data_IF_278082034888
#
_entry.id   IF_278082034888
#
_cell.length_a   1.000
_cell.length_b   1.000
_cell.length_c   1.000
_cell.angle_alpha   90.00
_cell.angle_beta   90.00
_cell.angle_gamma   90.00
#
_symmetry.space_group_name_H-M   'P 1'
#
loop_
_entity.id
_entity.type
_entity.pdbx_description
1 polymer ?
#
# COMPACT_ATOMS: atom_id res chain seq x y z
N UNK A 1 8.84 -18.70 -2.34
CA UNK A 1 7.59 -19.07 -1.50
C UNK A 1 7.71 -17.24 -1.67
N UNK A 2 5.98 -17.46 -1.65
CA UNK A 2 5.66 -15.76 -1.82
C UNK A 2 5.80 -15.43 -0.54
N UNK A 3 6.24 -14.65 0.56
CA UNK A 3 5.73 -14.70 1.53
C UNK A 3 4.92 -13.31 2.12
N UNK A 4 4.69 -13.86 3.03
CA UNK A 4 3.69 -12.62 4.00
C UNK A 4 3.59 -10.97 3.22
N UNK A 5 2.71 -10.45 3.01
CA UNK A 5 2.51 -9.15 2.87
C UNK A 5 3.03 -7.88 3.96
N UNK A 6 4.04 -7.72 3.84
CA UNK A 6 4.61 -6.36 4.70
C UNK A 6 4.33 -4.94 4.25
N UNK A 7 3.67 -4.92 3.46
CA UNK A 7 3.70 -3.48 2.53
C UNK A 7 2.35 -2.67 2.60
N UNK A 8 1.54 -3.14 3.37
CA UNK A 8 0.14 -3.09 3.29
C UNK A 8 -0.68 -1.90 3.89
N UNK A 9 -1.14 -0.73 3.04
CA UNK A 9 -1.50 0.02 4.29
C UNK A 9 -2.45 0.28 3.48
N UNK A 10 -4.02 0.33 3.56
CA UNK A 10 -5.29 0.46 3.47
C UNK A 10 -5.19 1.95 3.92
N UNK A 11 -6.33 2.71 3.26
CA UNK A 11 -6.46 4.04 3.29
C UNK A 11 -7.71 4.45 3.17
N UNK A 12 -8.44 5.26 3.72
CA UNK A 12 -9.96 5.26 4.03
C UNK A 12 -10.23 6.89 4.05
N UNK A 13 -10.93 7.65 3.98
CA UNK A 13 -11.86 8.60 3.45
C UNK A 13 -12.97 8.80 3.97
N UNK A 14 -13.37 9.18 4.91
CA UNK A 14 -14.42 8.92 5.87
C UNK A 14 -14.79 7.89 5.75
N UNK A 15 -14.74 6.69 5.78
CA UNK A 15 -14.51 5.41 5.78
C UNK A 15 -14.72 4.88 4.42
N UNK A 16 -14.66 5.76 3.16
CA UNK A 16 -14.73 4.98 1.34
C UNK A 16 -13.31 4.87 1.59
N UNK A 17 -13.10 3.80 0.75
CA UNK A 17 -11.79 3.09 0.59
C UNK A 17 -10.98 3.80 -0.68
N UNK A 18 -9.84 3.90 -0.77
CA UNK A 18 -8.96 4.48 -1.78
C UNK A 18 -8.82 3.08 -2.24
N UNK A 19 -9.16 3.32 -3.23
CA UNK A 19 -8.92 2.25 -4.25
C UNK A 19 -9.04 3.00 -5.89
N UNK A 20 -7.97 2.76 -6.71
CA UNK A 20 -7.28 3.23 -7.65
C UNK A 20 -8.47 2.09 -8.89
N UNK A 21 -8.82 1.01 -8.80
CA UNK A 21 -9.98 0.53 -10.01
C UNK A 21 -11.11 1.12 -9.26
N UNK A 22 -11.50 1.29 -8.38
CA UNK A 22 -13.25 1.45 -8.27
C UNK A 22 -13.22 3.44 -8.17
N UNK A 23 -11.96 4.23 -8.47
CA UNK A 23 -11.74 5.28 -8.77
C UNK A 23 -12.82 5.83 -9.84
N UNK A 24 -13.39 6.82 -9.60
CA UNK A 24 -13.87 7.80 -10.79
C UNK A 24 -12.72 8.40 -12.00
N UNK A 25 -11.98 9.14 -11.61
CA UNK A 25 -10.65 8.98 -12.11
C UNK A 25 -9.28 8.59 -11.33
N UNK A 26 -8.36 8.87 -12.36
CA UNK A 26 -6.62 8.56 -11.65
C UNK A 26 -5.86 9.83 -12.20
N UNK A 27 -5.56 10.64 -11.68
CA UNK A 27 -4.85 12.04 -12.48
C UNK A 27 -3.58 12.25 -11.86
N UNK A 28 -2.22 12.58 -12.81
CA UNK A 28 -0.49 12.67 -12.41
C UNK A 28 -0.31 11.64 -12.21
N UNK A 29 -0.51 10.38 -12.82
CA UNK A 29 0.05 9.36 -12.00
C UNK A 29 1.48 8.96 -12.81
N UNK A 30 2.09 8.48 -11.52
CA UNK A 30 3.63 8.69 -12.30
C UNK A 30 4.53 7.81 -10.86
N UNK A 31 5.46 6.50 -11.63
CA UNK A 31 5.95 5.47 -10.86
C UNK A 31 7.03 5.42 -11.20
N UNK A 32 7.97 5.78 -10.58
CA UNK A 32 9.67 5.74 -11.25
C UNK A 32 10.61 4.68 -10.17
N UNK A 33 11.54 4.01 -10.39
CA UNK A 33 12.55 3.69 -9.67
C UNK A 33 13.53 4.24 -9.91
N UNK A 34 14.02 5.07 -9.29
CA UNK A 34 15.58 6.08 -8.60
C UNK A 34 16.43 4.24 -8.66
N UNK A 35 17.20 4.06 -10.04
CA UNK A 35 18.39 3.15 -10.06
C UNK A 35 19.34 3.47 -9.55
N UNK A 36 19.40 4.95 -9.33
CA UNK A 36 20.82 5.42 -8.33
C UNK A 36 20.49 5.16 -6.72
N UNK A 37 19.46 5.83 -6.39
CA UNK A 37 18.97 5.16 -4.66
C UNK A 37 18.59 3.99 -4.28
N UNK A 38 17.76 3.19 -5.37
CA UNK A 38 17.24 2.24 -5.50
C UNK A 38 16.02 2.59 -4.59
N UNK A 39 15.28 3.73 -4.64
CA UNK A 39 13.86 3.98 -4.18
C UNK A 39 12.71 4.08 -5.23
N UNK A 40 11.80 3.27 -4.37
CA UNK A 40 10.39 2.54 -5.50
C UNK A 40 9.82 3.84 -5.42
N UNK A 41 9.53 5.23 -5.88
CA UNK A 41 8.21 6.53 -5.75
C UNK A 41 7.28 5.95 -6.68
N UNK A 42 5.64 6.28 -5.90
CA UNK A 42 4.50 6.54 -6.38
C UNK A 42 3.97 7.71 -6.26
N UNK A 43 3.51 8.35 -7.37
CA UNK A 43 2.72 9.70 -6.93
C UNK A 43 1.40 9.62 -7.81
N UNK A 44 0.28 10.27 -7.14
CA UNK A 44 -1.17 10.23 -7.92
C UNK A 44 -2.01 11.20 -7.28
N UNK A 45 -2.95 11.88 -8.03
CA UNK A 45 -4.58 12.41 -7.84
C UNK A 45 -5.88 10.95 -8.26
N UNK A 46 -6.57 11.06 -7.08
CA UNK A 46 -7.58 10.14 -7.34
C UNK A 46 -8.74 10.75 -7.05
N UNK A 47 -9.92 10.70 -7.77
CA UNK A 47 -11.08 11.16 -7.58
C UNK A 47 -11.74 9.67 -7.40
N UNK A 48 -11.85 9.78 -5.62
CA UNK A 48 -12.98 8.70 -5.39
C UNK A 48 -14.46 8.74 -5.86
N UNK A 49 -15.35 7.42 -5.86
CA UNK A 49 -16.56 7.20 -6.11
C UNK A 49 -17.94 8.55 -5.86
N UNK A 50 -17.19 8.80 -4.60
CA UNK A 50 -18.05 10.02 -3.73
C UNK A 50 -17.66 11.63 -3.99
N UNK A 51 -16.90 11.76 -4.92
CA UNK A 51 -16.04 12.90 -5.41
C UNK A 51 -15.16 13.81 -4.74
N UNK A 52 -14.61 13.06 -3.67
CA UNK A 52 -13.55 13.49 -2.87
C UNK A 52 -12.51 13.19 -3.50
N UNK A 53 -11.16 14.31 -3.83
CA UNK A 53 -9.45 13.95 -4.43
C UNK A 53 -9.07 13.89 -3.46
N UNK A 54 -7.97 13.09 -3.34
CA UNK A 54 -7.02 13.22 -2.68
C UNK A 54 -5.64 12.39 -3.50
N UNK A 55 -4.50 13.52 -3.28
CA UNK A 55 -3.33 13.27 -3.38
C UNK A 55 -2.44 12.78 -2.68
N UNK A 56 -1.72 11.30 -3.38
CA UNK A 56 -0.55 10.40 -2.83
C UNK A 56 0.74 10.50 -3.34
N UNK A 57 1.33 10.21 -2.37
CA UNK A 57 2.91 10.58 -2.53
C UNK A 57 3.17 9.03 -1.42
N UNK A 58 3.95 7.96 -2.42
CA UNK A 58 4.03 6.60 -1.60
C UNK A 58 5.46 6.22 -1.46
N UNK A 59 6.54 6.29 -1.00
CA UNK A 59 7.64 5.67 -1.21
C UNK A 59 8.16 4.77 -0.57
N UNK A 60 8.83 3.36 -1.23
CA UNK A 60 9.68 2.37 -0.57
C UNK A 60 10.89 2.22 -0.80
N UNK A 61 11.61 1.73 -0.07
CA UNK A 61 12.83 0.70 0.00
C UNK A 61 13.21 -0.06 0.58
N UNK A 62 13.84 -1.64 0.14
CA UNK A 62 14.54 -2.01 1.24
C UNK A 62 16.04 -2.23 1.19
N UNK A 63 16.13 -2.18 2.35
CA UNK A 63 17.99 -1.38 2.75
C UNK A 63 18.96 -2.23 2.21
N UNK A 64 19.76 -1.44 1.68
CA UNK A 64 20.86 -3.02 1.16
C UNK A 64 22.38 -2.60 2.34
N UNK A 65 21.91 -1.90 3.55
CA UNK A 65 23.15 -1.59 4.55
C UNK A 65 23.00 -2.62 5.91
N UNK A 66 21.17 -2.77 6.13
CA UNK A 66 20.40 -3.48 6.73
C UNK A 66 19.24 -4.66 6.18
N UNK A 67 19.78 -5.78 6.47
CA UNK A 67 18.98 -6.69 5.26
C UNK A 67 17.73 -7.18 5.95
N UNK A 68 17.24 -6.68 7.33
CA UNK A 68 15.92 -6.84 7.92
C UNK A 68 15.01 -5.57 7.70
N UNK A 69 15.37 -4.61 7.25
CA UNK A 69 14.74 -3.38 6.92
C UNK A 69 14.15 -3.14 5.58
N UNK A 70 12.87 -3.33 5.57
CA UNK A 70 12.36 -2.25 4.41
C UNK A 70 11.56 -0.62 4.94
N UNK A 71 11.09 -0.11 4.46
CA UNK A 71 10.57 1.19 5.00
C UNK A 71 9.71 1.53 3.78
N UNK A 72 8.83 2.35 4.34
CA UNK A 72 7.56 3.26 3.82
C UNK A 72 7.39 4.31 4.01
N UNK A 73 7.60 5.61 2.84
CA UNK A 73 6.80 6.72 3.37
C UNK A 73 5.67 6.78 2.46
N UNK A 74 4.45 7.17 3.42
CA UNK A 74 3.14 7.70 2.51
C UNK A 74 2.62 8.59 2.96
N UNK A 75 2.10 9.88 2.17
CA UNK A 75 1.44 10.59 2.73
C UNK A 75 0.43 10.95 1.79
N UNK A 76 -0.99 11.68 2.40
CA UNK A 76 -1.88 11.66 1.30
C UNK A 76 -2.60 13.03 2.00
N UNK A 77 -2.96 13.50 1.23
CA UNK A 77 -3.07 14.95 1.46
C UNK A 77 -4.90 15.03 0.70
N UNK A 78 -5.57 15.81 1.66
CA UNK A 78 -7.24 15.88 0.58
C UNK A 78 -7.26 17.31 -0.17
N UNK A 79 -7.51 17.27 -1.27
CA UNK A 79 -7.62 18.46 -2.12
C UNK A 79 -8.73 19.39 -2.30
N UNK A 80 -9.66 18.78 -2.40
CA UNK A 80 -11.09 19.12 -2.24
C UNK A 80 -12.08 19.43 -1.09
N UNK A 81 -11.55 18.54 0.18
CA UNK A 81 -12.35 18.22 1.49
C UNK A 81 -11.88 18.26 2.38
N UNK A 82 -12.38 18.31 3.59
CA UNK A 82 -11.79 18.10 5.22
C UNK A 82 -12.93 17.32 5.55
N UNK A 83 -11.80 16.50 6.51
CA UNK A 83 -12.72 14.85 6.65
C UNK A 83 -11.34 14.10 7.41
N UNK A 84 -11.92 12.69 7.87
CA UNK A 84 -11.27 11.72 8.72
C UNK A 84 -10.31 11.32 7.16
N UNK A 85 -9.26 10.67 7.37
CA UNK A 85 -8.34 9.96 6.93
C UNK A 85 -7.75 9.13 7.71
N UNK A 86 -8.10 7.66 7.65
CA UNK A 86 -7.48 6.43 8.47
C UNK A 86 -6.12 5.92 7.50
N UNK A 87 -5.34 5.54 8.07
CA UNK A 87 -4.36 5.07 6.98
C UNK A 87 -4.32 3.57 8.65
N UNK A 88 -4.21 2.35 7.56
CA UNK A 88 -4.37 0.82 8.37
C UNK A 88 -3.21 -0.29 7.80
N UNK A 89 -2.47 0.23 8.58
CA UNK A 89 -1.14 -1.03 8.39
C UNK A 89 -1.91 -2.02 8.67
N UNK A 90 -1.19 -3.10 7.77
CA UNK A 90 -1.64 -4.62 8.38
C UNK A 90 -0.38 -5.60 7.90
N UNK A 91 0.35 -6.83 8.20
CA UNK A 91 0.63 -7.74 7.89
C UNK A 91 -0.34 -8.78 7.33
N UNK A 92 -0.30 -9.36 6.08
CA UNK A 92 -1.02 -10.23 5.31
C UNK A 92 -0.54 -11.27 5.03
N UNK A 93 -0.92 -12.41 6.08
CA UNK A 93 -0.08 -14.11 5.74
C UNK A 93 -1.02 -15.22 4.90
N UNK A 94 -2.25 -14.21 4.07
CA UNK A 94 -2.98 -14.84 2.76
C UNK A 94 -2.33 -14.79 2.02
N UNK A 95 -1.12 -14.95 1.50
CA UNK A 95 -0.43 -14.94 0.41
C UNK A 95 -0.31 -16.37 -0.28
N UNK A 96 -0.30 -16.74 -1.52
CA UNK A 96 -0.12 -17.96 -2.42
C UNK A 96 0.61 -17.42 -3.23
N UNK A 97 1.29 -18.95 -3.96
CA UNK A 97 2.46 -18.63 -4.56
C UNK A 97 1.80 -18.97 -6.04
N UNK A 98 1.79 -18.28 -7.15
CA UNK A 98 0.88 -18.15 -8.50
C UNK A 98 1.25 -19.51 -9.03
N UNK A 99 2.87 -20.10 -8.98
CA UNK A 99 3.35 -20.84 -9.87
C UNK A 99 3.24 -22.39 -8.63
N UNK A 100 2.42 -22.59 -7.28
CA UNK A 100 1.93 -23.92 -6.96
C UNK A 100 1.65 -24.51 -8.22
N UNK A 101 2.03 -26.13 -7.82
CA UNK A 101 1.73 -26.87 -8.90
C UNK A 101 0.46 -27.92 -8.02
N UNK A 102 0.52 -27.90 -6.97
CA UNK A 102 -1.16 -28.30 -6.37
C UNK A 102 -2.25 -27.08 -5.60
N UNK A 103 -2.29 -26.04 -6.15
CA UNK A 103 -3.26 -24.75 -4.90
C UNK A 103 -2.84 -24.85 -3.78
N UNK A 104 -1.86 -25.18 -3.13
CA UNK A 104 -1.03 -25.13 -1.68
C UNK A 104 -0.81 -23.71 -1.68
N UNK A 105 -1.13 -23.50 0.07
CA UNK A 105 -0.83 -22.26 0.70
C UNK A 105 0.41 -23.12 1.52
N UNK A 106 1.40 -22.09 1.39
CA UNK A 106 2.58 -22.45 2.17
C UNK A 106 3.17 -22.28 3.73
N UNK A 107 1.98 -20.97 3.96
CA UNK A 107 2.46 -20.24 5.07
C UNK A 107 1.17 -20.92 6.24
N UNK A 108 1.52 -21.18 7.20
CA UNK A 108 0.69 -21.32 8.67
C UNK A 108 0.81 -20.46 9.48
N UNK A 109 -0.16 -19.57 10.16
CA UNK A 109 -0.04 -18.47 10.86
C UNK A 109 -0.04 -18.98 12.43
N UNK A 110 1.17 -18.62 13.15
CA UNK A 110 1.67 -19.13 14.43
C UNK A 110 0.92 -17.99 15.56
N UNK A 111 0.94 -16.89 15.93
CA UNK A 111 0.12 -16.43 16.66
C UNK A 111 -0.28 -14.72 15.56
N UNK A 112 -1.24 -14.26 16.03
CA UNK A 112 -2.20 -12.47 15.32
C UNK A 112 -2.39 -12.02 16.60
N UNK A 113 -2.61 -10.53 16.69
CA UNK A 113 -3.10 -10.11 17.24
C UNK A 113 -2.19 -8.60 17.65
N UNK A 114 -3.22 -7.40 17.71
CA UNK A 114 -3.13 -6.12 18.15
C UNK A 114 -3.13 -6.15 19.78
N UNK A 115 -1.69 -5.81 20.12
CA UNK A 115 -1.67 -5.27 21.43
C UNK A 115 -2.51 -4.08 21.25
N UNK A 116 -3.64 -3.64 22.02
CA UNK A 116 -4.33 -2.41 22.38
C UNK A 116 -3.28 -1.37 23.09
#
# INVERSE_FOLDING_TARGET
>A
LNSCNWIGIQVKVDGEELDLNTASEVASFCRELDMHSGLLKRTFEATLPSGKIVAVEAERLVSIVQDEIGTISYSVTPKNFSGKIELCSYLDFDVENEDSNYDEKFWEPVTQGQEA
#
